data_IF_780715077958
#
_entry.id   IF_780715077958
#
_cell.length_a   1.000
_cell.length_b   1.000
_cell.length_c   1.000
_cell.angle_alpha   90.00
_cell.angle_beta   90.00
_cell.angle_gamma   90.00
#
_symmetry.space_group_name_H-M   'P 1'
#
loop_
_entity.id
_entity.type
_entity.pdbx_description
1 polymer ?
#
# COMPACT_ATOMS: atom_id res chain seq x y z
N UNK A 1 9.92 20.92 -24.77
CA UNK A 1 9.66 19.82 -25.48
C UNK A 1 8.53 19.06 -25.06
N UNK A 2 8.23 18.13 -25.41
CA UNK A 2 6.82 17.52 -25.16
C UNK A 2 7.69 16.70 -23.66
N UNK A 3 6.63 16.23 -22.48
CA UNK A 3 7.00 15.14 -21.45
C UNK A 3 7.62 13.97 -21.80
N UNK A 4 6.92 13.68 -23.01
CA UNK A 4 7.50 12.68 -23.61
C UNK A 4 9.02 12.32 -24.05
N UNK A 5 8.92 13.47 -24.79
CA UNK A 5 10.74 13.76 -25.33
C UNK A 5 11.39 13.75 -24.37
N UNK A 6 11.54 14.37 -23.42
CA UNK A 6 12.11 14.94 -22.33
C UNK A 6 12.07 13.02 -21.50
N UNK A 7 11.32 12.24 -21.09
CA UNK A 7 11.64 11.31 -21.32
C UNK A 7 12.39 10.37 -22.02
N UNK A 8 11.96 10.25 -22.95
CA UNK A 8 12.85 9.67 -23.88
C UNK A 8 14.39 10.30 -23.78
N UNK A 9 14.81 11.54 -23.56
CA UNK A 9 15.95 11.72 -23.46
C UNK A 9 16.68 11.39 -21.80
N UNK A 10 15.90 11.23 -21.01
CA UNK A 10 16.40 10.77 -19.82
C UNK A 10 16.62 9.44 -19.87
N UNK A 11 15.80 8.89 -20.80
CA UNK A 11 16.00 6.99 -20.54
C UNK A 11 17.59 6.89 -21.89
N UNK A 12 18.16 7.43 -22.64
CA UNK A 12 18.90 7.32 -23.68
C UNK A 12 20.22 8.13 -22.44
N UNK A 13 19.51 9.25 -22.26
CA UNK A 13 21.22 9.15 -20.93
C UNK A 13 21.86 8.34 -19.86
N UNK A 14 20.64 7.73 -19.67
CA UNK A 14 20.65 6.44 -18.62
C UNK A 14 21.21 5.74 -18.85
N UNK A 15 21.24 5.77 -20.55
CA UNK A 15 22.42 4.03 -21.51
C UNK A 15 21.05 3.50 -21.29
N UNK A 16 19.60 3.58 -20.91
CA UNK A 16 18.81 1.99 -21.21
C UNK A 16 17.93 2.36 -22.29
N UNK A 17 18.12 3.15 -23.16
CA UNK A 17 17.93 2.90 -24.84
C UNK A 17 19.04 3.48 -25.24
N UNK A 18 18.56 3.14 -27.01
CA UNK A 18 19.49 3.46 -28.35
C UNK A 18 19.33 4.43 -28.49
N UNK A 19 19.80 5.07 -29.62
CA UNK A 19 19.10 5.89 -31.14
C UNK A 19 18.20 5.92 -31.74
N UNK A 20 17.41 4.49 -31.76
CA UNK A 20 16.52 4.31 -32.12
C UNK A 20 15.28 5.04 -31.60
N UNK A 21 13.96 4.59 -32.38
CA UNK A 21 12.79 4.74 -31.95
C UNK A 21 12.33 4.24 -30.80
N UNK A 22 11.94 4.91 -29.53
CA UNK A 22 11.56 4.65 -28.21
C UNK A 22 9.69 5.03 -28.10
N UNK A 23 9.49 3.83 -27.81
CA UNK A 23 7.83 3.59 -27.82
C UNK A 23 7.78 3.37 -26.13
N UNK A 24 6.41 4.67 -25.76
CA UNK A 24 6.24 4.70 -25.18
C UNK A 24 4.97 4.25 -24.81
N UNK A 25 4.73 2.88 -24.80
CA UNK A 25 3.09 1.86 -24.07
C UNK A 25 2.62 2.37 -22.62
N UNK A 26 1.58 2.78 -22.84
CA UNK A 26 1.24 3.08 -21.90
C UNK A 26 0.17 1.52 -21.10
N UNK A 27 0.67 2.11 -19.68
CA UNK A 27 0.29 0.46 -18.82
C UNK A 27 -1.00 1.49 -18.11
N UNK A 28 -2.20 0.23 -17.64
CA UNK A 28 -3.73 0.85 -17.74
C UNK A 28 -3.88 0.85 -16.12
N UNK A 29 -4.26 1.53 -15.33
CA UNK A 29 -4.89 1.27 -13.81
C UNK A 29 -4.09 2.16 -12.33
N UNK A 30 -3.37 3.00 -13.13
CA UNK A 30 -3.08 4.08 -12.27
C UNK A 30 -3.92 5.14 -12.56
N UNK A 31 -4.23 6.00 -11.35
CA UNK A 31 -4.59 7.27 -11.47
C UNK A 31 -4.01 8.33 -11.03
N UNK A 32 -2.71 8.43 -10.57
CA UNK A 32 -1.87 9.08 -9.74
C UNK A 32 -0.96 9.46 -10.52
N UNK A 33 0.24 8.06 -11.46
CA UNK A 33 0.53 8.65 -12.47
C UNK A 33 0.30 8.15 -13.87
N UNK A 34 1.56 8.64 -14.94
CA UNK A 34 1.59 8.11 -16.03
C UNK A 34 2.25 7.06 -15.83
N UNK A 35 2.04 5.86 -16.31
CA UNK A 35 3.02 4.99 -16.66
C UNK A 35 3.05 3.80 -18.01
N UNK A 36 4.42 3.54 -18.23
CA UNK A 36 4.42 3.53 -19.82
C UNK A 36 5.56 1.26 -19.68
N UNK A 37 5.56 0.95 -20.21
CA UNK A 37 6.32 0.06 -20.70
C UNK A 37 7.15 0.44 -22.27
N UNK A 38 8.26 -0.10 -21.81
CA UNK A 38 9.24 0.44 -22.56
C UNK A 38 10.35 -0.52 -23.12
N UNK A 39 10.28 -1.45 -24.68
CA UNK A 39 11.38 -2.39 -24.53
C UNK A 39 12.46 -1.44 -25.21
N UNK A 40 13.59 -2.71 -24.22
CA UNK A 40 15.01 -2.02 -24.35
C UNK A 40 15.56 -3.49 -24.71
N UNK A 41 17.24 -3.22 -25.49
CA UNK A 41 18.32 -4.10 -25.59
C UNK A 41 18.33 -4.96 -24.27
N UNK A 42 18.27 -4.50 -23.07
CA UNK A 42 18.00 -5.51 -22.31
C UNK A 42 17.12 -6.21 -21.26
N UNK A 43 16.21 -5.69 -22.30
CA UNK A 43 14.72 -6.54 -22.07
C UNK A 43 13.73 -5.04 -21.56
N UNK A 44 12.24 -5.51 -21.44
CA UNK A 44 11.87 -4.44 -21.16
C UNK A 44 12.04 -3.87 -19.95
N UNK A 45 11.52 -2.71 -19.40
CA UNK A 45 11.17 -1.44 -18.57
C UNK A 45 9.97 -1.18 -18.09
N UNK A 46 9.87 -0.36 -16.95
CA UNK A 46 8.40 0.35 -16.78
C UNK A 46 9.22 2.07 -16.21
N UNK A 47 8.66 2.83 -16.77
CA UNK A 47 8.61 4.01 -16.45
C UNK A 47 7.31 4.80 -15.64
N UNK A 48 7.81 5.09 -14.25
CA UNK A 48 6.59 5.88 -13.98
C UNK A 48 6.53 7.50 -13.83
N UNK A 49 5.91 8.33 -14.22
CA UNK A 49 5.90 9.43 -14.05
C UNK A 49 4.78 10.08 -13.07
N UNK A 50 4.59 10.94 -11.64
CA UNK A 50 3.51 11.17 -10.98
C UNK A 50 3.16 12.39 -11.66
N UNK A 51 1.74 12.14 -11.77
CA UNK A 51 0.87 13.76 -11.80
C UNK A 51 0.60 14.34 -10.54
N UNK A 52 0.94 15.71 -11.13
CA UNK A 52 0.33 16.96 -10.13
C UNK A 52 -0.99 16.66 -9.73
N UNK A 53 -1.64 16.54 -10.81
CA UNK A 53 -3.70 16.15 -10.08
C UNK A 53 -3.65 14.56 -10.55
N UNK A 54 -4.48 13.94 -9.61
CA UNK A 54 -4.87 12.36 -9.74
C UNK A 54 -5.80 12.90 -11.36
N UNK A 55 -6.18 11.81 -11.51
CA UNK A 55 -6.70 11.28 -12.80
C UNK A 55 -8.36 10.98 -12.18
N UNK A 56 -9.13 11.54 -11.13
CA UNK A 56 -10.34 11.52 -10.58
C UNK A 56 -11.55 12.27 -10.45
N UNK A 57 -12.38 12.12 -10.47
CA UNK A 57 -13.88 12.92 -10.61
C UNK A 57 -13.48 14.16 -9.75
N UNK A 58 -13.15 14.19 -8.66
CA UNK A 58 -12.99 15.02 -7.53
C UNK A 58 -11.45 15.84 -8.04
N UNK A 59 -11.62 17.44 -7.54
CA UNK A 59 -9.92 17.55 -7.57
C UNK A 59 -9.12 16.69 -6.40
N UNK A 60 -7.74 16.37 -7.00
CA UNK A 60 -7.23 15.37 -6.25
C UNK A 60 -5.55 16.18 -6.48
N UNK A 61 -5.01 17.20 -5.67
CA UNK A 61 -3.66 17.33 -5.81
C UNK A 61 -2.67 17.15 -5.04
N UNK A 62 -1.66 16.19 -6.09
CA UNK A 62 -0.43 15.36 -5.19
C UNK A 62 0.89 16.01 -5.05
N UNK A 63 1.59 16.43 -4.26
CA UNK A 63 3.13 16.30 -4.53
C UNK A 63 3.47 15.54 -5.72
N UNK A 64 4.28 16.15 -6.77
CA UNK A 64 5.24 14.80 -7.31
C UNK A 64 6.64 14.70 -6.82
N UNK A 65 6.90 14.95 -5.71
CA UNK A 65 8.13 14.88 -4.98
C UNK A 65 7.84 13.01 -4.60
N UNK A 66 6.87 12.81 -4.53
CA UNK A 66 6.52 10.76 -4.09
C UNK A 66 6.92 9.72 -5.04
N UNK A 67 7.64 10.91 -6.35
CA UNK A 67 8.54 9.78 -6.78
C UNK A 67 9.18 9.48 -6.29
N UNK A 68 10.00 10.36 -5.90
CA UNK A 68 11.50 10.25 -4.91
C UNK A 68 11.45 8.87 -3.85
N UNK A 69 10.05 9.46 -3.62
CA UNK A 69 9.69 8.98 -1.71
C UNK A 69 9.83 7.21 -2.37
N UNK A 70 9.16 6.84 -3.39
CA UNK A 70 9.16 5.56 -3.68
C UNK A 70 10.30 4.69 -4.40
N UNK A 71 10.97 6.00 -5.27
CA UNK A 71 12.80 5.38 -5.47
C UNK A 71 13.27 4.98 -4.29
N UNK A 72 12.86 5.81 -2.95
CA UNK A 72 13.88 5.49 -1.94
C UNK A 72 13.46 4.37 -1.48
N UNK A 73 12.30 4.22 -1.20
CA UNK A 73 11.71 2.88 -0.35
C UNK A 73 11.80 1.57 -1.35
N UNK A 74 11.69 1.63 -2.57
CA UNK A 74 11.98 0.41 -3.46
C UNK A 74 13.18 0.34 -3.26
N UNK A 75 14.31 1.29 -3.59
CA UNK A 75 15.54 0.90 -3.03
C UNK A 75 15.97 0.48 -1.72
N UNK A 76 15.55 0.93 -0.82
CA UNK A 76 15.31 0.67 0.65
C UNK A 76 14.99 -1.00 0.57
N UNK A 77 13.87 -1.72 0.41
CA UNK A 77 13.32 -2.81 0.44
C UNK A 77 14.07 -4.09 -0.69
N UNK A 78 14.88 -3.67 -1.47
CA UNK A 78 15.64 -4.44 -2.32
C UNK A 78 16.69 -4.77 -1.57
N UNK A 79 17.40 -3.65 -0.66
CA UNK A 79 18.52 -4.07 0.16
C UNK A 79 18.51 -4.63 1.38
N UNK A 80 16.99 -4.89 1.56
CA UNK A 80 16.72 -6.22 2.61
C UNK A 80 16.46 -7.37 1.84
N UNK A 81 16.12 -7.46 1.04
CA UNK A 81 15.33 -8.24 0.15
C UNK A 81 15.17 -8.24 -1.36
N UNK A 82 16.19 -8.21 -2.64
CA UNK A 82 16.31 -8.48 -3.53
C UNK A 82 14.97 -8.30 -4.47
N UNK A 83 13.85 -9.28 -3.94
CA UNK A 83 12.80 -10.44 -4.36
C UNK A 83 11.94 -9.02 -3.79
N UNK A 84 11.77 -8.27 -3.12
CA UNK A 84 10.64 -7.52 -2.41
C UNK A 84 10.34 -6.40 -3.28
N UNK A 85 11.13 -5.64 -4.38
CA UNK A 85 10.75 -4.45 -5.11
C UNK A 85 11.52 -4.83 -6.26
N UNK A 86 10.74 -4.29 -7.67
CA UNK A 86 11.76 -3.92 -8.56
C UNK A 86 13.16 -3.46 -8.88
N UNK A 87 13.70 -3.53 -9.55
CA UNK A 87 15.40 -2.99 -9.35
C UNK A 87 15.01 -1.23 -10.03
N UNK A 88 15.13 -0.20 -9.11
CA UNK A 88 15.27 1.17 -10.03
C UNK A 88 16.51 1.06 -10.60
N UNK A 89 16.38 0.97 -12.01
CA UNK A 89 17.22 1.29 -13.37
C UNK A 89 17.90 3.05 -13.07
N UNK A 90 17.25 3.38 -13.30
CA UNK A 90 17.20 5.10 -12.88
C UNK A 90 16.64 6.49 -13.27
N UNK A 91 16.81 7.26 -12.68
CA UNK A 91 15.78 8.06 -11.54
C UNK A 91 16.48 9.13 -12.86
N UNK A 92 15.16 9.70 -13.65
CA UNK A 92 14.99 10.43 -14.82
C UNK A 92 15.21 12.28 -14.47
N UNK A 93 15.91 12.96 -15.33
CA UNK A 93 15.59 14.36 -14.76
C UNK A 93 14.65 15.39 -14.47
N UNK A 94 13.61 15.06 -14.91
CA UNK A 94 12.18 15.04 -15.53
C UNK A 94 10.95 15.00 -14.74
N UNK A 95 10.83 15.65 -13.70
CA UNK A 95 8.93 15.55 -13.12
C UNK A 95 9.37 14.11 -12.29
N UNK A 96 10.10 13.98 -11.29
CA UNK A 96 11.04 13.22 -10.81
C UNK A 96 9.99 11.36 -11.49
N UNK A 97 9.94 11.45 -12.33
CA UNK A 97 10.03 10.04 -12.98
C UNK A 97 11.27 9.27 -12.92
N UNK A 98 11.32 7.93 -13.21
CA UNK A 98 11.79 6.89 -12.96
C UNK A 98 11.78 5.66 -14.10
N UNK A 99 12.58 5.09 -14.16
CA UNK A 99 12.71 3.65 -14.90
C UNK A 99 13.06 2.68 -13.88
N UNK A 100 12.00 1.77 -14.10
CA UNK A 100 12.27 0.26 -13.21
C UNK A 100 12.15 -0.81 -13.86
N UNK A 101 12.27 -1.83 -13.68
CA UNK A 101 12.38 -3.30 -14.03
C UNK A 101 11.08 -3.77 -14.41
N UNK A 102 11.06 -3.97 -15.46
CA UNK A 102 9.94 -4.78 -16.04
C UNK A 102 9.90 -6.20 -15.39
N UNK A 103 8.45 -6.87 -14.63
CA UNK A 103 8.05 -8.40 -14.27
C UNK A 103 7.52 -8.64 -15.38
N UNK A 104 7.84 -9.40 -16.17
CA UNK A 104 6.81 -10.16 -17.02
C UNK A 104 6.33 -11.80 -16.30
N UNK A 105 4.98 -11.82 -16.48
CA UNK A 105 3.98 -13.14 -15.77
C UNK A 105 3.91 -13.33 -14.68
N UNK A 106 3.90 -11.47 -14.29
CA UNK A 106 3.62 -11.55 -12.63
C UNK A 106 2.01 -11.20 -12.30
N UNK A 107 1.26 -11.45 -11.90
CA UNK A 107 -0.13 -11.17 -12.20
C UNK A 107 -0.09 -10.59 -10.81
N UNK A 108 -0.74 -9.00 -10.83
CA UNK A 108 -1.16 -8.50 -9.55
C UNK A 108 -2.17 -9.17 -8.70
N UNK A 109 -1.63 -9.19 -7.79
CA UNK A 109 -2.43 -10.02 -6.35
C UNK A 109 -3.77 -9.71 -6.72
N UNK A 110 -4.13 -8.40 -6.33
CA UNK A 110 -5.36 -7.96 -6.14
C UNK A 110 -6.54 -9.02 -7.31
N UNK A 111 -6.10 -9.01 -8.52
CA UNK A 111 -6.83 -9.73 -9.37
C UNK A 111 -6.75 -11.29 -9.62
N UNK A 112 -6.02 -11.88 -8.83
CA UNK A 112 -5.81 -13.31 -8.68
C UNK A 112 -7.27 -13.38 -7.36
N UNK A 113 -7.38 -12.60 -6.13
CA UNK A 113 -8.11 -12.64 -5.36
C UNK A 113 -9.30 -12.52 -5.94
N UNK A 114 -9.53 -11.50 -6.42
CA UNK A 114 -10.95 -11.50 -7.34
C UNK A 114 -11.28 -12.29 -8.26
N UNK A 115 -10.49 -13.34 -8.87
CA UNK A 115 -10.52 -14.50 -9.23
C UNK A 115 -10.85 -15.88 -8.80
N UNK A 116 -11.12 -15.58 -7.04
CA UNK A 116 -10.73 -16.25 -6.29
C UNK A 116 -9.88 -17.23 -5.81
N UNK A 117 -8.66 -17.13 -6.83
CA UNK A 117 -7.71 -18.06 -6.31
C UNK A 117 -7.15 -16.99 -5.18
N UNK A 118 -6.73 -17.49 -4.28
CA UNK A 118 -6.26 -17.38 -2.12
C UNK A 118 -5.41 -18.53 -1.98
N UNK A 119 -4.34 -17.68 -1.91
CA UNK A 119 -2.96 -18.92 -1.55
C UNK A 119 -2.85 -17.63 -0.37
N UNK A 120 -2.94 -19.05 0.76
CA UNK A 120 -2.20 -19.23 2.52
C UNK A 120 -0.82 -18.59 2.57
N UNK A 121 -0.35 -19.57 1.82
CA UNK A 121 1.63 -19.52 1.71
C UNK A 121 1.74 -17.54 1.22
N UNK A 122 0.90 -17.54 0.47
CA UNK A 122 1.28 -16.44 -0.31
C UNK A 122 1.14 -15.17 0.70
N UNK A 123 0.15 -15.46 1.05
CA UNK A 123 -0.27 -14.33 2.08
C UNK A 123 0.54 -14.08 3.64
N UNK A 124 1.35 -15.20 3.86
CA UNK A 124 2.16 -15.50 4.72
C UNK A 124 3.45 -14.63 4.43
N UNK A 125 3.77 -14.88 2.88
CA UNK A 125 5.14 -14.50 2.58
C UNK A 125 4.62 -12.73 2.66
N UNK A 126 3.73 -12.02 2.00
CA UNK A 126 3.41 -10.68 1.86
C UNK A 126 3.30 -10.38 3.91
N UNK A 127 3.08 -10.99 4.78
CA UNK A 127 3.24 -10.20 6.20
C UNK A 127 4.85 -10.50 6.14
N UNK A 128 5.49 -11.71 6.34
CA UNK A 128 7.05 -11.89 6.22
C UNK A 128 7.35 -11.13 5.50
N UNK A 129 7.42 -10.60 4.47
CA UNK A 129 8.08 -9.34 3.56
C UNK A 129 7.85 -7.68 3.96
N UNK A 130 6.58 -7.80 5.06
CA UNK A 130 6.69 -6.44 5.42
C UNK A 130 7.29 -6.16 6.53
N UNK A 131 7.22 -7.16 7.52
CA UNK A 131 7.76 -7.67 9.16
C UNK A 131 9.83 -7.31 8.73
N UNK A 132 9.98 -7.82 7.67
CA UNK A 132 11.50 -7.92 7.45
C UNK A 132 11.54 -6.13 6.83
N UNK A 133 11.03 -5.52 6.32
CA UNK A 133 11.11 -4.10 6.02
C UNK A 133 11.19 -3.32 7.00
N UNK A 134 10.24 -3.59 7.64
CA UNK A 134 10.00 -2.73 9.21
C UNK A 134 11.14 -3.25 10.22
N UNK A 135 11.91 -4.78 10.24
CA UNK A 135 12.76 -4.85 11.15
C UNK A 135 13.74 -4.31 10.87
N UNK A 136 14.21 -4.48 9.56
CA UNK A 136 15.29 -3.55 8.89
C UNK A 136 15.63 -1.82 8.70
N UNK A 137 14.69 -1.30 9.18
CA UNK A 137 14.52 -0.42 9.09
C UNK A 137 14.05 0.07 10.52
N UNK A 138 13.53 -0.47 11.88
CA UNK A 138 12.89 0.29 12.91
C UNK A 138 14.69 0.57 13.64
N UNK A 139 14.44 1.93 14.34
CA UNK A 139 14.40 3.34 15.06
C UNK A 139 16.29 3.75 14.33
N UNK A 140 16.29 3.44 13.11
CA UNK A 140 17.14 3.89 12.08
C UNK A 140 17.15 5.26 11.63
N UNK A 141 17.68 6.33 12.65
CA UNK A 141 17.81 7.90 12.20
C UNK A 141 18.18 7.98 10.97
N UNK A 142 18.85 7.37 9.89
CA UNK A 142 19.06 7.50 8.75
C UNK A 142 18.03 7.28 7.40
N UNK A 143 16.98 5.74 8.02
CA UNK A 143 15.83 5.61 7.37
C UNK A 143 15.18 7.13 7.27
N UNK A 144 15.05 7.34 9.01
CA UNK A 144 14.15 8.80 9.21
C UNK A 144 13.85 9.72 8.63
N UNK A 145 15.76 10.50 8.46
CA UNK A 145 16.35 11.73 7.96
C UNK A 145 15.49 11.41 6.22
N UNK A 146 16.04 10.24 5.53
CA UNK A 146 15.57 10.13 4.36
C UNK A 146 14.07 10.01 4.03
N UNK A 147 12.94 10.14 4.94
CA UNK A 147 11.47 9.89 4.37
C UNK A 147 11.11 11.14 5.44
N UNK A 148 11.46 12.90 5.00
CA UNK A 148 10.91 13.72 5.82
C UNK A 148 9.17 13.52 4.77
N UNK A 149 8.43 12.73 5.24
CA UNK A 149 7.02 12.27 4.12
C UNK A 149 5.83 12.68 5.05
N UNK A 150 6.15 13.10 6.23
CA UNK A 150 4.68 13.55 7.19
C UNK A 150 3.03 13.59 6.51
N UNK A 151 3.37 14.84 6.27
CA UNK A 151 2.16 16.00 5.52
C UNK A 151 1.56 15.40 4.12
N UNK A 152 2.48 14.63 3.29
CA UNK A 152 2.13 13.61 2.23
C UNK A 152 1.77 12.44 2.75
N UNK A 153 1.81 11.81 3.93
CA UNK A 153 1.44 9.95 4.19
C UNK A 153 0.17 11.26 4.93
N UNK A 154 -0.05 12.03 5.48
CA UNK A 154 -1.09 12.65 6.31
C UNK A 154 -2.11 12.86 5.17
N UNK A 155 -2.07 13.69 4.02
CA UNK A 155 -2.90 13.98 2.74
C UNK A 155 -3.13 12.56 1.97
N UNK A 156 -2.47 11.43 1.85
CA UNK A 156 -2.59 10.48 1.25
C UNK A 156 -3.66 9.36 2.19
N UNK A 157 -3.24 8.88 3.55
CA UNK A 157 -3.56 8.39 4.13
C UNK A 157 -3.98 8.62 5.67
N UNK A 158 -3.77 9.37 6.05
CA UNK A 158 -4.57 9.91 7.44
C UNK A 158 -5.97 10.38 7.14
N UNK A 159 -5.93 11.48 6.67
CA UNK A 159 -7.14 12.35 6.12
C UNK A 159 -7.99 11.90 5.24
N UNK A 160 -8.26 11.14 4.17
CA UNK A 160 -9.46 10.66 3.75
C UNK A 160 -9.82 9.11 4.62
N UNK A 161 -8.94 8.75 5.20
CA UNK A 161 -9.34 7.53 5.53
C UNK A 161 -10.17 7.37 7.10
N UNK A 162 -9.36 8.30 8.18
CA UNK A 162 -9.70 8.48 9.30
C UNK A 162 -10.35 9.80 9.45
N UNK A 163 -9.70 11.66 9.14
CA UNK A 163 -10.30 12.78 10.08
C UNK A 163 -11.65 12.72 8.28
N UNK A 164 -11.71 12.56 7.67
CA UNK A 164 -12.93 12.43 6.86
C UNK A 164 -14.15 11.74 7.56
N UNK A 165 -14.16 10.60 8.19
CA UNK A 165 -15.08 9.95 9.07
C UNK A 165 -15.50 10.86 9.82
N UNK A 166 -14.10 11.07 10.80
CA UNK A 166 -14.59 11.36 11.97
C UNK A 166 -15.13 13.10 11.73
N UNK A 167 -15.15 14.11 10.90
CA UNK A 167 -15.64 14.88 10.45
C UNK A 167 -17.66 14.54 9.94
N UNK A 168 -17.96 13.52 9.44
CA UNK A 168 -19.05 13.18 9.74
C UNK A 168 -19.89 11.85 10.23
N UNK A 169 -19.34 11.81 11.08
CA UNK A 169 -19.64 11.09 12.66
C UNK A 169 -18.98 11.31 13.83
N UNK A 170 -20.06 12.20 14.32
CA UNK A 170 -19.76 12.69 15.46
C UNK A 170 -19.66 11.97 17.15
N UNK A 171 -20.02 10.53 17.24
CA UNK A 171 -19.79 9.54 17.73
C UNK A 171 -18.58 9.03 17.79
N UNK A 172 -17.62 8.33 16.66
CA UNK A 172 -16.66 8.38 16.05
C UNK A 172 -15.35 9.46 16.09
N UNK A 173 -16.00 10.92 16.12
CA UNK A 173 -15.03 11.58 15.57
C UNK A 173 -13.90 11.64 16.49
N UNK A 174 -13.62 11.40 18.09
CA UNK A 174 -12.98 11.97 19.30
C UNK A 174 -11.72 10.65 19.36
N UNK A 175 -12.71 9.28 19.24
CA UNK A 175 -11.31 7.91 18.95
C UNK A 175 -10.82 8.27 17.20
N UNK A 176 -11.40 8.32 16.42
CA UNK A 176 -10.56 8.39 15.24
C UNK A 176 -9.75 9.70 15.51
N UNK A 177 -9.67 10.99 15.51
CA UNK A 177 -8.99 11.98 15.88
C UNK A 177 -8.01 11.72 16.76
N UNK A 178 -7.91 11.13 17.85
CA UNK A 178 -6.62 10.06 18.87
C UNK A 178 -6.14 9.43 17.94
N UNK A 179 -6.46 8.37 17.02
CA UNK A 179 -6.23 7.71 16.43
C UNK A 179 -5.31 8.08 15.16
N UNK A 180 -6.03 9.64 14.54
CA UNK A 180 -4.81 10.03 13.48
C UNK A 180 -3.99 10.35 14.01
N UNK A 181 -3.79 11.13 15.33
CA UNK A 181 -2.48 12.10 16.03
C UNK A 181 -1.86 10.88 16.66
N UNK A 182 -2.41 9.57 16.97
CA UNK A 182 -1.39 8.69 17.37
C UNK A 182 -0.17 8.30 16.38
N UNK A 183 -0.69 7.95 14.37
CA UNK A 183 -0.31 7.45 13.78
C UNK A 183 -0.06 8.15 13.02
N UNK A 184 -0.01 9.72 13.07
CA UNK A 184 1.02 10.64 12.66
C UNK A 184 2.28 10.80 13.68
N UNK A 185 1.66 10.68 15.14
CA UNK A 185 2.84 10.74 15.80
C UNK A 185 4.07 10.02 16.19
N UNK A 186 3.79 8.72 15.90
CA UNK A 186 4.53 7.18 15.82
C UNK A 186 5.74 7.30 14.68
N UNK A 187 7.12 7.22 15.39
CA UNK A 187 8.21 7.15 14.12
C UNK A 187 9.40 6.30 14.43
N UNK A 188 8.70 5.14 14.37
CA UNK A 188 8.85 3.74 14.69
C UNK A 188 10.03 3.33 13.27
N UNK A 189 9.51 2.65 12.38
CA UNK A 189 9.87 2.05 10.94
C UNK A 189 9.58 2.99 9.58
N UNK A 190 10.19 2.57 8.59
CA UNK A 190 9.79 2.68 7.41
C UNK A 190 8.86 2.04 6.89
N UNK A 191 7.53 2.45 6.98
CA UNK A 191 6.54 2.40 6.12
C UNK A 191 6.14 2.39 4.63
N UNK A 192 5.26 1.34 4.09
CA UNK A 192 5.42 1.53 2.57
C UNK A 192 4.05 2.73 2.49
N UNK A 193 3.21 2.48 3.05
CA UNK A 193 2.03 3.10 3.36
C UNK A 193 1.14 3.28 2.13
N UNK A 194 0.94 2.11 1.37
CA UNK A 194 0.26 1.94 0.50
C UNK A 194 -0.08 0.17 0.14
N UNK A 195 0.10 -0.73 1.31
CA UNK A 195 0.43 -1.98 1.23
C UNK A 195 -1.54 -2.97 1.13
N UNK A 196 -1.47 -2.56 -0.79
CA UNK A 196 -2.79 -3.36 -0.90
C UNK A 196 -2.73 -4.20 -1.81
N UNK A 197 -3.02 -5.19 -2.13
CA UNK A 197 -3.38 -6.47 -3.08
C UNK A 197 -2.82 -5.67 -4.23
N UNK A 198 -3.34 -4.65 -4.47
CA UNK A 198 -3.18 -3.93 -6.04
C UNK A 198 -1.72 -3.46 -6.09
N UNK A 199 -0.72 -3.18 -5.70
CA UNK A 199 0.31 -3.17 -5.55
C UNK A 199 1.59 -3.71 -5.22
N UNK A 200 0.82 -5.55 -4.97
CA UNK A 200 1.43 -6.67 -4.88
C UNK A 200 1.10 -7.20 -6.36
N UNK A 201 2.25 -7.84 -6.95
CA UNK A 201 2.60 -8.83 -7.97
C UNK A 201 3.12 -9.88 -7.11
N UNK A 202 2.03 -11.10 -7.85
CA UNK A 202 2.66 -12.55 -7.48
C UNK A 202 3.77 -12.82 -7.82
N UNK A 203 4.68 -13.17 -7.92
CA UNK A 203 6.17 -13.59 -8.81
C UNK A 203 6.44 -15.22 -8.62
N UNK A 204 7.04 -15.78 -9.23
CA UNK A 204 7.50 -16.96 -8.69
C UNK A 204 8.90 -17.15 -7.31
N UNK A 205 9.62 -16.05 -7.16
CA UNK A 205 10.02 -15.69 -5.67
C UNK A 205 9.53 -14.89 -4.63
N UNK A 206 8.41 -14.96 -4.97
CA UNK A 206 7.23 -14.49 -3.58
C UNK A 206 6.43 -12.93 -3.95
N UNK A 207 5.80 -12.21 -3.12
CA UNK A 207 5.38 -11.17 -3.22
C UNK A 207 6.70 -9.88 -3.55
N UNK A 208 6.13 -9.10 -4.91
CA UNK A 208 7.08 -7.82 -5.34
C UNK A 208 6.02 -6.66 -4.80
N UNK A 209 6.26 -5.78 -4.09
CA UNK A 209 5.85 -4.71 -3.70
C UNK A 209 6.25 -3.62 -4.61
N UNK A 210 5.10 -2.79 -4.98
CA UNK A 210 4.61 -1.85 -6.22
C UNK A 210 4.37 -0.50 -5.29
N UNK A 211 4.98 1.03 -5.78
CA UNK A 211 3.80 2.41 -5.71
C UNK A 211 3.66 2.30 -4.69
N UNK A 212 4.84 2.54 -4.00
CA UNK A 212 5.32 3.05 -2.63
C UNK A 212 5.62 4.89 -2.13
N UNK A 213 4.56 5.36 -2.76
CA UNK A 213 4.68 6.99 -3.19
C UNK A 213 4.20 7.60 -2.19
N UNK A 214 3.32 6.90 -0.54
CA UNK A 214 3.01 7.13 0.18
C UNK A 214 3.88 6.49 1.80
N UNK A 215 5.25 6.09 1.09
CA UNK A 215 6.16 5.74 1.75
C UNK A 215 6.72 6.62 2.89
N UNK A 216 6.61 6.66 4.06
CA UNK A 216 6.78 7.61 5.23
C UNK A 216 7.83 6.41 6.39
N UNK A 217 8.39 7.49 7.40
CA UNK A 217 8.91 7.00 8.64
C UNK A 217 8.16 7.40 9.98
N UNK A 218 7.17 6.14 10.11
CA UNK A 218 6.02 6.30 11.01
C UNK A 218 5.53 5.28 11.93
N UNK A 219 4.09 4.79 11.50
CA UNK A 219 3.90 3.19 12.95
C UNK A 219 4.25 2.48 11.71
N UNK A 220 4.66 1.28 11.61
CA UNK A 220 4.68 0.22 11.00
C UNK A 220 3.20 -0.64 11.36
N UNK A 221 2.36 -0.29 12.60
CA UNK A 221 1.22 -0.58 12.09
C UNK A 221 -0.09 -0.99 11.35
N UNK A 222 0.30 0.75 10.55
CA UNK A 222 -0.09 0.99 9.68
C UNK A 222 -0.15 0.44 7.79
N UNK A 223 0.74 -0.48 7.25
CA UNK A 223 0.80 -1.45 6.57
C UNK A 223 0.21 -2.58 6.71
N UNK A 224 0.66 -3.22 7.99
CA UNK A 224 -0.24 -4.31 8.17
C UNK A 224 -1.71 -4.49 8.38
N UNK A 225 -2.39 -3.37 8.66
CA UNK A 225 -3.96 -2.66 9.05
C UNK A 225 -4.16 -2.60 7.38
N UNK A 226 -3.68 -2.12 6.62
CA UNK A 226 -3.65 -1.87 5.44
C UNK A 226 -4.14 -2.50 5.00
N UNK A 227 -3.16 -3.88 4.49
CA UNK A 227 -3.40 -5.18 4.13
C UNK A 227 -4.80 -5.57 4.17
N UNK A 228 -4.25 -6.40 5.82
CA UNK A 228 -5.37 -6.86 6.23
C UNK A 228 -7.07 -6.26 6.00
N UNK A 229 -7.17 -5.25 5.86
CA UNK A 229 -8.33 -4.18 5.82
C UNK A 229 -8.50 -5.04 4.58
N UNK A 230 -7.80 -5.02 2.97
CA UNK A 230 -8.47 -5.28 1.42
C UNK A 230 -8.98 -6.86 1.51
N UNK A 231 -7.99 -7.88 2.23
CA UNK A 231 -8.49 -9.12 2.65
C UNK A 231 -9.80 -9.48 3.81
N UNK A 232 -10.13 -8.78 4.25
CA UNK A 232 -11.02 -8.81 4.96
C UNK A 232 -12.85 -8.34 4.58
N UNK A 233 -12.24 -7.49 3.65
CA UNK A 233 -13.49 -6.34 2.63
C UNK A 233 -13.61 -7.59 1.83
N UNK A 234 -12.82 -8.42 1.55
CA UNK A 234 -12.93 -9.37 -0.03
C UNK A 234 -13.58 -10.60 0.66
N UNK A 235 -13.26 -11.14 2.07
CA UNK A 235 -13.97 -11.77 2.39
C UNK A 235 -15.82 -11.85 2.50
N UNK A 236 -15.89 -10.27 3.16
CA UNK A 236 -17.48 -10.11 3.07
C UNK A 236 -17.93 -10.02 1.40
N UNK A 237 -17.31 -9.12 0.58
CA UNK A 237 -17.78 -9.65 -1.08
C UNK A 237 -18.39 -10.72 -1.48
N UNK A 238 -16.80 -11.14 -1.49
CA UNK A 238 -16.67 -12.55 -1.77
C UNK A 238 -17.75 -14.25 -1.30
N UNK A 239 -17.44 -13.81 0.08
CA UNK A 239 -18.29 -14.62 1.19
C UNK A 239 -17.25 -16.18 1.59
N UNK A 240 -16.20 -15.94 0.60
CA UNK A 240 -14.95 -16.84 1.01
C UNK A 240 -14.36 -16.99 2.51
N UNK A 241 -14.66 -17.85 2.50
CA UNK A 241 -13.53 -18.09 4.51
C UNK A 241 -12.20 -18.13 3.97
N UNK A 242 -11.51 -18.19 2.64
CA UNK A 242 -9.66 -18.68 2.62
C UNK A 242 -9.42 -16.99 2.83
N UNK A 243 -10.36 -15.98 2.82
CA UNK A 243 -9.32 -14.60 3.24
C UNK A 243 -9.26 -14.17 4.22
N UNK A 244 -10.10 -14.91 5.12
CA UNK A 244 -10.09 -14.32 6.69
C UNK A 244 -8.82 -15.86 7.04
N UNK A 245 -8.86 -16.68 6.50
CA UNK A 245 -7.72 -17.47 6.89
C UNK A 245 -6.24 -17.12 6.34
N UNK A 246 -6.17 -16.59 4.64
CA UNK A 246 -5.11 -15.63 4.09
C UNK A 246 -4.79 -14.49 5.13
N UNK A 247 -5.84 -13.70 5.60
CA UNK A 247 -5.84 -12.83 6.72
C UNK A 247 -4.71 -13.12 8.02
N UNK A 248 -5.17 -14.21 8.54
CA UNK A 248 -4.59 -14.87 9.47
C UNK A 248 -2.77 -15.40 9.40
N UNK A 249 -2.62 -15.98 8.57
CA UNK A 249 -1.41 -16.23 7.89
C UNK A 249 -0.59 -15.42 7.68
N UNK A 250 -1.16 -13.86 7.12
CA UNK A 250 -0.49 -12.69 6.97
C UNK A 250 -0.05 -11.85 8.42
N UNK A 251 -0.94 -12.41 9.13
CA UNK A 251 -1.41 -11.35 10.61
C UNK A 251 0.41 -12.47 11.21
N UNK A 252 0.03 -13.39 11.05
CA UNK A 252 0.77 -14.35 11.87
C UNK A 252 2.14 -14.28 11.26
N UNK A 253 2.46 -14.07 10.37
CA UNK A 253 3.97 -14.32 9.96
C UNK A 253 4.17 -13.24 9.74
N UNK A 254 3.92 -11.66 9.59
CA UNK A 254 3.91 -10.54 10.43
C UNK A 254 4.56 -10.47 12.00
N UNK A 255 3.19 -11.08 12.49
CA UNK A 255 3.55 -11.34 14.06
C UNK A 255 5.39 -11.49 14.43
N UNK A 256 5.46 -12.81 13.65
CA UNK A 256 6.63 -13.82 14.15
C UNK A 256 7.73 -13.32 13.50
N UNK A 257 7.79 -12.08 12.89
CA UNK A 257 9.11 -11.24 12.22
C UNK A 257 8.95 -10.08 13.22
N UNK A 258 8.51 -9.62 14.18
CA UNK A 258 8.48 -8.51 15.29
C UNK A 258 9.56 -8.81 16.30
N UNK A 259 10.89 -7.81 16.27
CA UNK A 259 11.85 -7.90 17.32
C UNK A 259 12.41 -6.88 17.63
N UNK A 260 11.41 -5.61 17.00
CA UNK A 260 12.10 -3.92 16.96
C UNK A 260 11.24 -3.35 18.22
N UNK A 261 10.28 -3.97 18.63
CA UNK A 261 8.72 -3.48 19.87
C UNK A 261 8.24 -4.54 20.41
N UNK A 262 7.49 -3.93 21.79
CA UNK A 262 6.80 -5.01 21.80
C UNK A 262 5.38 -5.28 20.98
N UNK A 263 5.40 -6.90 20.64
CA UNK A 263 4.37 -7.07 20.03
C UNK A 263 3.05 -7.00 20.52
N UNK A 264 2.58 -7.34 21.48
CA UNK A 264 0.95 -6.68 22.24
C UNK A 264 0.71 -5.37 21.69
N UNK A 265 1.36 -4.56 22.08
CA UNK A 265 1.46 -2.99 21.52
C UNK A 265 0.80 -2.81 20.13
N UNK A 266 1.92 -3.40 19.26
CA UNK A 266 1.98 -3.66 17.81
C UNK A 266 0.83 -4.09 17.48
N UNK A 267 0.51 -4.89 17.69
CA UNK A 267 -0.80 -5.89 17.04
C UNK A 267 -2.35 -5.02 17.81
N UNK A 268 -2.02 -4.13 18.54
CA UNK A 268 -3.17 -3.48 19.08
C UNK A 268 -3.66 -2.38 18.50
N UNK A 269 -2.14 -1.87 18.18
CA UNK A 269 -2.77 -0.79 17.02
C UNK A 269 -2.53 -0.61 15.71
N UNK A 270 -1.84 -1.80 15.37
CA UNK A 270 -3.05 -2.67 13.60
C UNK A 270 -4.30 -2.41 13.96
N UNK A 271 -4.92 -3.61 15.07
CA UNK A 271 -6.18 -3.59 15.32
C UNK A 271 -7.37 -2.30 15.00
N UNK A 272 -6.37 -1.66 15.62
CA UNK A 272 -7.51 -0.28 15.92
C UNK A 272 -7.32 0.44 14.51
N UNK A 273 -6.05 0.42 13.87
CA UNK A 273 -6.04 0.82 12.17
C UNK A 273 -7.39 0.16 11.68
N UNK A 274 -7.15 -1.42 11.59
CA UNK A 274 -7.98 -2.27 10.89
C UNK A 274 -9.55 -1.71 11.05
N UNK A 275 -9.94 -1.63 12.01
CA UNK A 275 -11.32 -1.32 12.48
C UNK A 275 -11.71 0.24 11.56
N UNK A 276 -11.03 1.41 11.60
CA UNK A 276 -10.91 2.54 11.16
C UNK A 276 -11.11 2.02 9.84
N UNK A 277 -9.74 1.87 9.25
CA UNK A 277 -9.86 1.55 8.13
C UNK A 277 -10.78 0.55 7.21
N UNK A 278 -11.45 -0.16 7.87
CA UNK A 278 -12.56 -1.02 7.42
C UNK A 278 -13.78 -0.07 7.37
N UNK A 279 -13.94 1.13 7.97
CA UNK A 279 -15.04 1.72 8.24
C UNK A 279 -14.84 3.01 6.87
N UNK A 280 -13.47 3.24 7.09
CA UNK A 280 -13.49 3.81 6.05
C UNK A 280 -13.24 3.80 4.48
N UNK A 281 -13.32 2.18 4.02
CA UNK A 281 -13.49 1.94 3.45
C UNK A 281 -14.80 1.33 3.03
N UNK A 282 -15.69 1.84 3.53
CA UNK A 282 -17.58 2.59 3.14
C UNK A 282 -17.81 3.24 3.58
N UNK A 283 -17.53 4.83 4.20
CA UNK A 283 -18.01 5.83 4.65
C UNK A 283 -16.41 6.90 4.34
N UNK A 284 -15.68 6.81 4.19
CA UNK A 284 -14.49 7.45 3.49
C UNK A 284 -14.34 7.79 1.88
N UNK A 285 -13.22 8.86 2.03
CA UNK A 285 -13.26 9.34 0.81
C UNK A 285 -12.88 8.46 -0.45
N UNK A 286 -12.52 7.31 -0.19
CA UNK A 286 -11.94 6.29 -1.05
C UNK A 286 -12.86 4.99 -0.98
N UNK A 287 -14.26 4.54 -1.05
CA UNK A 287 -14.74 3.74 -0.77
C UNK A 287 -14.37 2.21 -1.52
N UNK A 288 -14.44 1.04 -1.30
CA UNK A 288 -14.20 -0.08 -2.04
C UNK A 288 -14.89 -0.19 -3.00
N UNK A 289 -14.15 0.00 -4.39
CA UNK A 289 -15.65 0.23 -5.60
C UNK A 289 -16.48 -1.20 -5.54
N UNK A 290 -15.95 -2.24 -5.67
CA UNK A 290 -16.34 -3.62 -5.86
C UNK A 290 -17.20 -3.96 -4.53
N UNK A 291 -17.56 -2.84 -3.25
CA UNK A 291 -18.06 -3.53 -2.25
C UNK A 291 -19.96 -2.71 -2.68
N UNK A 292 -20.23 -2.95 -3.74
CA UNK A 292 -21.54 -2.17 -4.21
C UNK A 292 -22.72 -2.79 -3.24
N UNK A 293 -22.91 -3.94 -2.92
CA UNK A 293 -24.36 -4.43 -2.18
C UNK A 293 -24.34 -3.98 -1.26
N UNK A 294 -25.29 -3.27 -0.38
CA UNK A 294 -25.70 -2.55 0.96
C UNK A 294 -25.62 -3.22 1.90
N UNK A 295 -25.86 -4.86 1.92
CA UNK A 295 -25.72 -5.87 3.12
C UNK A 295 -24.48 -6.00 3.38
N UNK A 296 -23.25 -5.95 1.94
CA UNK A 296 -21.80 -6.39 2.57
C UNK A 296 -21.35 -4.72 3.22
N UNK A 297 -22.01 -3.72 3.03
CA UNK A 297 -21.50 -2.48 3.45
C UNK A 297 -21.84 -2.54 4.52
N UNK A 298 -23.19 -2.72 5.69
CA UNK A 298 -23.75 -2.86 6.35
C UNK A 298 -22.84 -4.14 7.20
N UNK A 299 -22.44 -4.99 7.24
CA UNK A 299 -21.56 -6.16 7.11
C UNK A 299 -20.46 -5.23 8.20
N UNK A 300 -19.74 -4.68 7.22
CA UNK A 300 -18.41 -4.15 7.29
C UNK A 300 -18.77 -2.86 8.35
N UNK A 301 -19.47 -1.99 8.19
CA UNK A 301 -20.04 -0.48 9.09
C UNK A 301 -20.29 -1.30 10.22
N UNK A 302 -21.22 -2.07 10.64
CA UNK A 302 -21.29 -2.72 12.07
C UNK A 302 -20.55 -3.10 12.93
N UNK A 303 -19.98 -4.03 12.53
CA UNK A 303 -18.99 -4.66 13.11
C UNK A 303 -17.32 -3.56 13.14
N UNK A 304 -17.26 -2.61 12.27
CA UNK A 304 -16.04 -1.40 12.50
C UNK A 304 -16.29 -1.14 13.16
N UNK A 305 -17.69 -0.58 13.93
CA UNK A 305 -18.13 0.58 14.71
C UNK A 305 -17.65 0.07 15.79
N UNK A 306 -18.55 -1.53 16.22
CA UNK A 306 -18.59 -1.81 17.11
C UNK A 306 -16.88 -2.26 17.62
N UNK A 307 -15.67 -2.44 16.80
CA UNK A 307 -14.07 -2.84 17.13
C UNK A 307 -13.76 -1.26 17.35
N UNK A 308 -14.19 0.18 16.34
CA UNK A 308 -13.74 1.12 17.13
C UNK A 308 -14.12 1.30 18.77
N UNK A 309 -15.31 1.01 18.66
CA UNK A 309 -15.57 1.38 20.45
C UNK A 309 -15.07 0.43 21.28
N UNK A 310 -14.69 -0.72 20.98
CA UNK A 310 -13.85 -1.79 21.92
C UNK A 310 -13.28 -2.37 20.68
N UNK A 311 -11.90 -1.90 20.74
CA UNK A 311 -10.64 -2.36 20.11
C UNK A 311 -10.14 -3.39 20.36
N UNK A 312 -10.19 -4.48 19.74
CA UNK A 312 -8.90 -5.46 20.44
C UNK A 312 -7.92 -5.77 19.17
N UNK A 313 -6.96 -6.81 19.78
CA UNK A 313 -6.01 -6.88 18.82
C UNK A 313 -5.85 -7.77 17.77
N UNK A 314 -5.04 -7.42 16.45
CA UNK A 314 -5.56 -7.64 15.06
C UNK A 314 -5.78 -8.93 14.93
N UNK A 315 -5.22 -10.15 15.55
CA UNK A 315 -5.41 -11.49 15.64
C UNK A 315 -6.78 -11.80 15.70
N UNK A 316 -6.81 -11.43 16.94
CA UNK A 316 -8.40 -11.56 17.61
C UNK A 316 -9.41 -10.62 16.56
N UNK A 317 -9.40 -9.83 16.10
CA UNK A 317 -9.84 -9.11 15.28
C UNK A 317 -10.23 -9.85 13.87
N UNK A 318 -9.79 -10.59 13.22
CA UNK A 318 -9.38 -11.15 12.05
C UNK A 318 -10.05 -12.85 12.86
N UNK A 319 -9.98 -13.42 13.67
CA UNK A 319 -10.46 -14.41 14.07
C UNK A 319 -12.01 -14.58 14.21
N UNK A 320 -12.91 -13.19 14.59
CA UNK A 320 -13.97 -12.66 15.11
C UNK A 320 -14.72 -11.97 13.88
N UNK A 321 -13.84 -11.90 13.04
CA UNK A 321 -14.61 -11.44 11.22
C UNK A 321 -15.60 -12.24 10.90
N UNK A 322 -16.94 -11.34 10.84
CA UNK A 322 -17.79 -12.19 9.81
C UNK A 322 -17.50 -11.90 8.78
N UNK A 323 -18.25 -12.83 7.61
CA UNK A 323 -18.10 -12.07 6.50
C UNK A 323 -19.64 -12.35 6.18
N UNK A 324 -20.75 -12.71 6.96
CA UNK A 324 -22.15 -12.88 7.04
C UNK A 324 -22.52 -12.51 7.78
N UNK A 325 -24.13 -11.97 8.11
CA UNK A 325 -24.99 -12.02 9.49
C UNK A 325 -25.79 -13.27 10.10
N UNK A 326 -25.37 -14.47 9.43
CA UNK A 326 -25.22 -15.69 9.79
C UNK A 326 -24.58 -16.12 10.95
#
# INVERSE_FOLDING_TARGET
MTAEAEIIAGLRNAGLTGEGDVVLQPLTGGVSCDVWKVETPTGPIVVKRPLPQLRVAAEWLAPVERGTSEVRWLRRARGVDPRLAPEVLAELPTGHAFAMRFLPGCPVWKDELMAGRVDLAFAAQVGAGIAAVHAATAHNDGDRGDFPNDEMFRALRVDPFLLHVARHDAELAPILTALADDLSGRKIALAHGDVSPKNILVSAGGPVFLDAECAVYGDPAFDLAFCTTHLLLKAVWSGDARLNEAAAALVDAYRAGIDWEDTGGLMLRAGKLTAALLLARVEGKSPAPYLTNPEHKNIVRDQARALIARPSPLGELVANWKRNLA
#
